data_IF_918242721453
#
_entry.id   IF_918242721453
#
_cell.length_a   1.000
_cell.length_b   1.000
_cell.length_c   1.000
_cell.angle_alpha   90.00
_cell.angle_beta   90.00
_cell.angle_gamma   90.00
#
_symmetry.space_group_name_H-M   'P 1'
#
loop_
_entity.id
_entity.type
_entity.pdbx_description
1 polymer ?
#
# COMPACT_ATOMS: atom_id res chain seq x y z
N UNK A 1 -54.92 43.75 47.04
CA UNK A 1 -55.86 43.11 46.21
C UNK A 1 -55.18 41.78 45.01
N UNK A 2 -54.37 41.11 45.74
CA UNK A 2 -54.71 39.39 45.44
C UNK A 2 -55.36 39.43 43.87
N UNK A 3 -54.75 38.75 43.14
CA UNK A 3 -54.13 37.43 43.06
C UNK A 3 -54.05 37.07 42.26
N UNK A 4 -52.94 35.92 41.02
CA UNK A 4 -52.70 34.61 41.31
C UNK A 4 -51.96 34.58 39.97
N UNK A 5 -50.03 34.58 40.62
CA UNK A 5 -49.92 33.06 40.63
C UNK A 5 -49.91 32.11 39.36
N UNK A 6 -48.67 31.76 39.06
CA UNK A 6 -47.66 30.98 38.58
C UNK A 6 -48.42 29.99 37.01
N UNK A 7 -47.43 30.02 35.89
CA UNK A 7 -46.49 29.13 35.95
C UNK A 7 -45.30 28.88 35.40
N UNK A 8 -44.10 29.11 35.83
CA UNK A 8 -43.23 28.87 35.23
C UNK A 8 -42.79 27.24 35.37
N UNK A 9 -42.41 26.88 33.72
CA UNK A 9 -42.49 25.15 33.61
C UNK A 9 -42.01 25.10 32.23
N UNK A 10 -40.57 24.64 31.88
CA UNK A 10 -40.23 24.48 30.27
C UNK A 10 -40.61 24.23 29.05
N UNK A 11 -39.67 25.23 28.81
CA UNK A 11 -39.48 25.42 26.90
C UNK A 11 -38.74 23.54 27.56
N UNK A 12 -39.46 22.80 26.80
CA UNK A 12 -39.04 21.72 26.66
C UNK A 12 -37.60 21.10 26.03
N UNK A 13 -36.65 21.24 26.43
CA UNK A 13 -35.66 21.11 25.53
C UNK A 13 -35.60 19.76 25.18
N UNK A 14 -36.47 19.77 23.14
CA UNK A 14 -35.96 19.01 22.60
C UNK A 14 -34.33 18.66 22.80
N UNK A 15 -33.99 17.57 23.89
CA UNK A 15 -32.88 17.15 23.52
C UNK A 15 -33.73 15.91 22.63
N UNK A 16 -33.55 16.69 21.21
CA UNK A 16 -33.17 15.71 19.52
C UNK A 16 -32.05 15.52 19.74
N UNK A 17 -31.59 14.17 20.56
CA UNK A 17 -30.55 12.80 20.30
C UNK A 17 -30.35 13.16 19.14
N UNK A 18 -29.34 13.76 18.84
CA UNK A 18 -28.76 13.93 17.13
C UNK A 18 -28.36 12.21 17.03
N UNK A 19 -29.53 11.95 15.94
CA UNK A 19 -29.46 10.62 15.57
C UNK A 19 -27.92 10.67 15.74
N UNK A 20 -27.06 9.77 16.41
CA UNK A 20 -25.78 9.86 15.79
C UNK A 20 -25.95 9.09 14.56
N UNK A 21 -24.98 9.73 13.67
CA UNK A 21 -25.18 9.61 12.36
C UNK A 21 -24.60 7.96 12.11
N UNK A 22 -25.08 6.80 11.98
CA UNK A 22 -24.59 5.57 12.37
C UNK A 22 -23.21 5.48 11.54
N UNK A 23 -22.50 5.10 12.29
CA UNK A 23 -21.21 5.86 11.62
C UNK A 23 -20.66 4.76 10.69
N UNK A 24 -20.70 5.91 9.23
CA UNK A 24 -20.88 4.91 7.87
C UNK A 24 -19.81 4.20 7.99
N UNK A 25 -19.84 3.03 7.78
CA UNK A 25 -18.43 2.36 7.90
C UNK A 25 -17.81 2.18 6.81
N UNK A 26 -16.73 3.00 6.91
CA UNK A 26 -15.78 3.49 5.65
C UNK A 26 -15.11 1.77 5.19
N UNK A 27 -15.48 1.56 3.47
CA UNK A 27 -14.78 0.51 3.45
C UNK A 27 -13.43 0.41 3.11
N UNK A 28 -13.04 -0.69 2.85
CA UNK A 28 -12.14 -0.79 3.21
C UNK A 28 -10.74 -0.27 2.20
N UNK A 29 -10.61 -0.53 1.18
CA UNK A 29 -10.58 -0.03 0.72
C UNK A 29 -10.15 1.69 0.36
N UNK A 30 -11.56 2.54 1.04
CA UNK A 30 -11.53 3.86 1.13
C UNK A 30 -10.59 4.41 2.51
N UNK A 31 -10.49 2.97 3.56
CA UNK A 31 -9.54 3.63 4.81
C UNK A 31 -8.15 3.18 4.24
N UNK A 32 -7.57 2.39 3.36
CA UNK A 32 -6.45 2.26 2.91
C UNK A 32 -6.13 3.40 2.43
N UNK A 33 -6.91 3.61 1.14
CA UNK A 33 -6.46 5.12 0.46
C UNK A 33 -6.03 6.35 1.60
N UNK A 34 -6.87 6.54 2.71
CA UNK A 34 -6.86 7.50 3.71
C UNK A 34 -5.53 7.36 3.99
N UNK A 35 -5.02 6.31 4.43
CA UNK A 35 -4.11 5.84 4.97
C UNK A 35 -2.32 6.33 3.92
N UNK A 36 -2.53 5.95 3.07
CA UNK A 36 -1.64 6.38 2.20
C UNK A 36 -1.67 7.98 2.14
N UNK A 37 -2.36 8.35 2.03
CA UNK A 37 -2.52 9.59 1.80
C UNK A 37 -2.13 11.07 3.00
N UNK A 38 -2.29 10.02 4.41
CA UNK A 38 -2.01 10.73 5.75
C UNK A 38 -0.25 10.43 6.18
N UNK A 39 -0.02 9.26 5.27
CA UNK A 39 1.36 9.05 5.13
C UNK A 39 2.41 10.01 3.86
N UNK A 40 1.70 10.08 3.13
CA UNK A 40 2.08 11.56 1.92
C UNK A 40 2.54 13.03 2.82
N UNK A 41 1.21 13.33 3.24
CA UNK A 41 1.66 14.35 4.29
C UNK A 41 2.49 14.49 5.12
N UNK A 42 3.03 13.39 5.87
CA UNK A 42 3.96 13.23 6.66
C UNK A 42 5.42 13.63 5.97
N UNK A 43 5.73 12.43 5.14
CA UNK A 43 6.66 13.06 4.00
C UNK A 43 7.21 13.95 3.84
N UNK A 44 5.79 14.65 3.02
CA UNK A 44 5.98 16.47 2.66
C UNK A 44 5.83 17.31 3.60
N UNK A 45 5.95 16.67 4.87
CA UNK A 45 6.38 17.84 6.35
C UNK A 45 4.89 18.27 7.00
N UNK A 46 3.29 18.18 6.03
CA UNK A 46 2.56 19.33 6.54
C UNK A 46 2.41 18.47 8.14
N UNK A 47 2.77 17.53 7.71
CA UNK A 47 2.04 16.41 10.06
C UNK A 47 3.84 16.10 10.15
N UNK A 48 3.82 15.97 11.84
CA UNK A 48 4.80 15.57 12.31
C UNK A 48 4.97 14.06 12.40
N UNK A 49 3.29 13.03 12.41
CA UNK A 49 3.50 11.85 12.98
C UNK A 49 2.28 11.50 11.94
N UNK A 50 2.28 10.16 11.17
CA UNK A 50 0.16 9.64 11.08
C UNK A 50 -0.24 8.85 12.85
N UNK A 51 -1.23 9.18 12.82
CA UNK A 51 -2.53 8.27 13.85
C UNK A 51 -2.23 7.01 14.42
N UNK A 52 -0.78 6.07 13.69
CA UNK A 52 -0.35 5.12 14.23
C UNK A 52 0.90 5.59 14.77
N UNK A 53 1.55 6.24 14.65
CA UNK A 53 3.33 7.39 15.17
C UNK A 53 4.11 7.08 14.33
N UNK A 54 3.59 6.78 13.25
CA UNK A 54 4.99 6.92 12.16
C UNK A 54 5.39 8.29 11.63
N UNK A 55 6.39 8.68 11.68
CA UNK A 55 7.48 9.95 11.36
C UNK A 55 7.89 9.22 9.72
N UNK A 56 8.59 10.43 9.21
CA UNK A 56 8.96 10.48 8.61
C UNK A 56 10.07 10.13 7.97
N UNK A 57 11.10 9.49 9.28
CA UNK A 57 11.97 8.35 8.87
C UNK A 57 11.31 6.86 8.82
N UNK A 58 10.21 7.13 8.73
CA UNK A 58 9.48 5.39 9.40
C UNK A 58 9.13 5.48 7.75
N UNK A 59 8.95 6.02 6.48
CA UNK A 59 8.35 5.93 5.85
C UNK A 59 8.87 6.38 4.43
N UNK A 60 8.77 5.42 3.86
CA UNK A 60 9.43 5.41 1.81
C UNK A 60 8.33 5.35 0.82
N UNK A 61 8.49 6.52 -0.33
CA UNK A 61 7.98 6.49 -1.08
C UNK A 61 8.39 5.07 -2.32
N UNK A 62 7.60 4.42 -2.67
CA UNK A 62 7.84 3.64 -3.75
C UNK A 62 7.82 4.22 -5.44
N UNK A 63 8.12 3.52 -6.11
CA UNK A 63 7.77 4.45 -7.83
C UNK A 63 6.19 4.12 -7.89
N UNK A 64 5.99 3.55 -7.70
CA UNK A 64 3.95 3.74 -7.64
C UNK A 64 3.72 4.70 -7.14
N UNK A 65 4.38 5.58 -6.57
CA UNK A 65 4.26 6.83 -5.50
C UNK A 65 3.75 6.31 -4.00
N UNK A 66 2.93 5.53 -4.05
CA UNK A 66 2.67 5.03 -2.23
C UNK A 66 3.57 5.23 -1.53
N UNK A 67 3.10 5.58 -0.61
CA UNK A 67 3.83 5.46 0.90
C UNK A 67 4.13 4.68 1.96
N UNK A 68 4.58 3.88 1.97
CA UNK A 68 4.65 2.88 3.06
C UNK A 68 6.21 2.49 4.09
N UNK A 69 5.45 2.30 5.01
CA UNK A 69 6.82 2.01 6.13
C UNK A 69 8.02 1.08 5.97
N UNK A 70 9.01 1.47 6.13
CA UNK A 70 10.67 1.10 6.10
C UNK A 70 10.66 -0.40 6.61
N UNK A 71 9.84 -0.53 7.20
CA UNK A 71 10.18 -2.10 8.07
C UNK A 71 9.53 -2.64 7.10
N UNK A 72 7.83 -2.55 6.88
CA UNK A 72 7.33 -3.36 5.86
C UNK A 72 8.42 -4.07 4.43
N UNK A 73 8.90 -2.87 3.76
CA UNK A 73 10.12 -2.86 2.26
C UNK A 73 11.08 -4.04 3.16
N UNK A 74 11.60 -3.85 4.35
CA UNK A 74 13.08 -4.76 4.86
C UNK A 74 12.12 -6.01 4.78
N UNK A 75 11.21 -6.14 5.21
CA UNK A 75 10.20 -7.75 5.60
C UNK A 75 10.05 -8.43 4.27
N UNK A 76 9.79 -7.32 3.33
CA UNK A 76 9.32 -7.81 1.88
C UNK A 76 10.73 -8.53 1.41
N UNK A 77 11.77 -7.58 1.46
CA UNK A 77 13.04 -7.82 1.02
C UNK A 77 13.66 -9.04 1.82
N UNK A 78 13.18 -9.73 2.73
CA UNK A 78 13.96 -10.55 3.84
C UNK A 78 12.76 -11.98 3.05
N UNK A 79 11.63 -11.82 2.13
CA UNK A 79 10.65 -12.86 2.32
C UNK A 79 11.36 -13.87 1.10
N UNK A 80 10.89 -15.04 1.30
CA UNK A 80 11.37 -15.83 0.73
C UNK A 80 11.16 -15.97 -1.00
N UNK A 81 9.71 -15.60 -0.95
CA UNK A 81 9.10 -15.37 -2.64
C UNK A 81 9.70 -14.43 -3.13
N UNK A 82 10.47 -13.01 -2.74
CA UNK A 82 11.16 -12.13 -3.13
C UNK A 82 12.48 -12.54 -3.78
N UNK A 83 13.28 -13.25 -2.73
CA UNK A 83 14.54 -13.95 -3.48
C UNK A 83 14.18 -14.53 -4.31
N UNK A 84 13.29 -15.53 -4.64
CA UNK A 84 13.17 -16.51 -5.51
C UNK A 84 13.16 -15.36 -7.29
N UNK A 85 12.01 -14.81 -6.64
CA UNK A 85 11.82 -13.68 -7.46
C UNK A 85 12.88 -13.05 -8.72
N UNK A 86 14.15 -12.31 -7.74
CA UNK A 86 14.86 -11.81 -7.74
C UNK A 86 15.95 -12.46 -8.40
N UNK A 87 16.27 -13.67 -8.09
CA UNK A 87 17.38 -14.62 -8.42
C UNK A 87 16.88 -15.44 -9.93
N UNK A 88 15.24 -15.74 -10.28
CA UNK A 88 15.25 -16.02 -11.45
C UNK A 88 15.41 -14.47 -12.46
N UNK A 89 15.47 -13.38 -12.10
CA UNK A 89 15.27 -12.34 -12.95
C UNK A 89 16.54 -12.50 -13.15
N UNK A 90 17.42 -12.12 -11.96
CA UNK A 90 19.15 -12.24 -12.36
C UNK A 90 19.67 -13.23 -13.12
N UNK A 91 19.34 -14.62 -13.68
CA UNK A 91 19.42 -15.78 -14.13
C UNK A 91 18.50 -15.21 -15.77
N UNK A 92 17.74 -14.81 -15.75
CA UNK A 92 17.21 -14.10 -16.78
C UNK A 92 17.80 -12.99 -18.00
N UNK A 93 18.29 -12.13 -16.94
CA UNK A 93 18.90 -11.23 -17.57
C UNK A 93 20.03 -11.55 -17.92
N UNK A 94 20.83 -12.35 -17.40
CA UNK A 94 22.72 -12.90 -17.69
C UNK A 94 22.20 -14.08 -19.14
N UNK A 95 21.07 -14.55 -19.04
CA UNK A 95 20.79 -15.46 -20.45
C UNK A 95 20.30 -14.77 -21.36
N UNK A 96 19.71 -13.48 -21.41
CA UNK A 96 19.22 -12.57 -22.29
C UNK A 96 21.00 -11.88 -22.82
N UNK A 97 21.80 -11.37 -21.93
CA UNK A 97 23.10 -11.04 -22.16
C UNK A 97 24.05 -11.70 -23.16
N UNK A 98 24.07 -12.90 -22.63
CA UNK A 98 24.53 -14.32 -23.08
C UNK A 98 24.05 -14.26 -24.62
N UNK A 99 23.24 -14.60 -25.09
CA UNK A 99 22.67 -15.16 -25.82
C UNK A 99 22.33 -14.19 -26.97
N UNK A 100 22.57 -12.78 -26.47
CA UNK A 100 22.53 -11.34 -27.60
C UNK A 100 21.23 -11.10 -28.31
N UNK A 101 19.96 -11.69 -27.47
CA UNK A 101 18.99 -11.86 -27.78
C UNK A 101 18.17 -10.43 -28.20
N UNK A 102 18.20 -9.50 -28.94
CA UNK A 102 17.70 -8.28 -29.56
C UNK A 102 15.95 -8.76 -29.44
N UNK A 103 15.11 -7.57 -29.52
CA UNK A 103 13.81 -7.69 -29.59
C UNK A 103 12.65 -8.04 -28.57
N UNK A 104 11.95 -8.70 -29.22
CA UNK A 104 10.95 -9.74 -28.25
C UNK A 104 10.97 -11.01 -28.19
N UNK A 105 12.13 -11.88 -27.28
CA UNK A 105 12.15 -13.19 -27.50
C UNK A 105 11.07 -13.75 -25.81
N UNK A 106 10.01 -14.50 -26.76
CA UNK A 106 9.49 -15.65 -25.42
C UNK A 106 10.46 -16.61 -24.76
N UNK A 107 10.47 -16.38 -23.33
CA UNK A 107 11.14 -17.41 -22.51
C UNK A 107 10.47 -18.61 -22.60
N UNK A 108 10.58 -19.92 -23.66
CA UNK A 108 9.75 -20.92 -24.22
C UNK A 108 9.01 -20.95 -25.48
N UNK A 109 8.38 -21.44 -25.31
CA UNK A 109 7.14 -22.43 -26.48
C UNK A 109 7.77 -22.64 -27.65
N UNK A 110 7.12 -21.98 -28.39
CA UNK A 110 7.58 -23.22 -30.01
C UNK A 110 8.42 -22.89 -30.64
N UNK A 111 9.22 -21.73 -30.49
CA UNK A 111 10.47 -21.01 -31.75
C UNK A 111 11.88 -22.30 -30.74
N UNK A 112 13.19 -22.22 -31.58
CA UNK A 112 13.96 -23.11 -30.97
C UNK A 112 14.69 -21.67 -30.14
N UNK A 113 14.48 -20.22 -30.06
CA UNK A 113 15.80 -19.55 -29.72
C UNK A 113 14.87 -19.24 -28.43
N UNK A 114 13.47 -19.25 -28.09
CA UNK A 114 13.02 -18.85 -27.04
C UNK A 114 12.96 -20.47 -26.02
N UNK A 115 13.09 -21.67 -26.72
CA UNK A 115 13.45 -22.97 -25.96
C UNK A 115 15.26 -22.94 -25.72
N UNK A 116 15.97 -22.56 -26.35
CA UNK A 116 17.21 -22.14 -25.93
C UNK A 116 17.39 -21.16 -24.95
N UNK A 117 16.32 -19.64 -24.92
CA UNK A 117 16.83 -18.91 -23.80
C UNK A 117 16.15 -19.36 -22.22
N UNK A 118 14.85 -20.34 -22.65
CA UNK A 118 14.46 -20.94 -21.42
C UNK A 118 15.50 -22.08 -20.42
N UNK A 119 16.06 -22.62 -21.33
CA UNK A 119 17.05 -23.63 -20.90
C UNK A 119 18.23 -23.06 -20.28
N UNK A 120 18.76 -21.53 -20.85
CA UNK A 120 20.39 -21.07 -20.22
C UNK A 120 20.14 -20.03 -19.01
N UNK A 121 18.48 -19.82 -19.05
CA UNK A 121 17.74 -19.12 -17.79
C UNK A 121 18.00 -20.36 -16.67
N UNK A 122 17.72 -21.38 -16.81
CA UNK A 122 17.49 -22.35 -15.62
C UNK A 122 19.01 -22.79 -15.54
N UNK A 123 19.82 -23.07 -16.63
CA UNK A 123 21.39 -23.51 -16.01
C UNK A 123 21.57 -22.08 -14.88
N UNK A 124 21.84 -21.02 -15.30
CA UNK A 124 21.81 -19.62 -14.31
C UNK A 124 20.91 -19.31 -13.30
N UNK A 125 19.84 -20.06 -13.19
CA UNK A 125 19.02 -20.04 -11.92
C UNK A 125 19.74 -21.43 -10.88
N UNK A 126 20.59 -20.95 -10.32
CA UNK A 126 20.94 -22.09 -8.72
C UNK A 126 19.63 -21.72 -8.17
N UNK A 127 18.86 -22.93 -7.99
CA UNK A 127 17.95 -23.01 -6.50
C UNK A 127 18.50 -22.41 -5.52
#
# INVERSE_FOLDING_TARGET
MAKMMSKMGMKKMGLGMKKMAEAKVVSKVAKKRRIYAVRRKVVKGEMKRTGGGLEKPDLRKKVTGKCVSVKVVAAVKKSKQYKKVIAWNAAFMKARKELKLEGFVPCGGKTAKGKAFLATTRKFYKA
#
